data_IF_904640395904
#
_entry.id   IF_904640395904
#
_cell.length_a   1.000
_cell.length_b   1.000
_cell.length_c   1.000
_cell.angle_alpha   90.00
_cell.angle_beta   90.00
_cell.angle_gamma   90.00
#
_symmetry.space_group_name_H-M   'P 1'
#
loop_
_entity.id
_entity.type
_entity.pdbx_description
1 polymer ?
#
# COMPACT_ATOMS: atom_id res chain seq x y z
N UNK A 1 -2.37 -11.13 -3.78
CA UNK A 1 -2.68 -11.99 -3.11
C UNK A 1 -2.71 -13.01 -4.66
N UNK A 2 -2.42 -14.31 -4.53
CA UNK A 2 -1.56 -14.39 -5.99
C UNK A 2 -3.22 -14.98 -6.90
N UNK A 3 -4.00 -15.24 -6.27
CA UNK A 3 -5.29 -15.59 -7.06
C UNK A 3 -6.26 -14.29 -7.39
N UNK A 4 -5.76 -13.29 -6.57
CA UNK A 4 -6.93 -12.31 -7.18
C UNK A 4 -5.87 -11.62 -8.56
N UNK A 5 -4.49 -11.58 -8.60
CA UNK A 5 -3.75 -10.67 -9.27
C UNK A 5 -3.46 -11.41 -10.76
N UNK A 6 -4.14 -12.44 -10.46
CA UNK A 6 -4.26 -12.81 -12.09
C UNK A 6 -5.25 -11.71 -12.89
N UNK A 7 -6.59 -11.76 -12.18
CA UNK A 7 -7.37 -10.62 -12.83
C UNK A 7 -7.15 -9.11 -12.73
N UNK A 8 -5.86 -8.81 -12.09
CA UNK A 8 -5.88 -7.00 -11.84
C UNK A 8 -4.93 -6.34 -13.29
N UNK A 9 -5.23 -5.35 -13.92
CA UNK A 9 -5.02 -4.47 -14.73
C UNK A 9 -3.48 -4.22 -14.10
N UNK A 10 -2.22 -4.02 -15.22
CA UNK A 10 -1.38 -3.25 -14.79
C UNK A 10 -0.81 -4.04 -13.81
N UNK A 11 -1.00 -4.79 -13.11
CA UNK A 11 -0.35 -5.19 -12.15
C UNK A 11 1.06 -5.51 -11.83
N UNK A 12 2.02 -6.03 -12.80
CA UNK A 12 3.13 -5.88 -12.42
C UNK A 12 4.02 -4.59 -12.29
N UNK A 13 3.53 -3.25 -12.50
CA UNK A 13 3.95 -1.56 -12.27
C UNK A 13 3.53 -1.79 -10.97
N UNK A 14 1.91 -1.90 -10.47
CA UNK A 14 1.17 -1.49 -9.48
C UNK A 14 2.68 -2.98 -7.97
N UNK A 15 2.65 -3.94 -8.31
CA UNK A 15 3.63 -4.42 -7.25
C UNK A 15 4.56 -4.28 -7.35
N UNK A 16 5.87 -3.49 -8.49
CA UNK A 16 6.90 -2.69 -8.27
C UNK A 16 6.75 -1.68 -7.63
N UNK A 17 5.97 -0.50 -7.80
CA UNK A 17 5.79 0.38 -6.93
C UNK A 17 5.28 -0.21 -5.19
N UNK A 18 5.02 -0.85 -4.99
CA UNK A 18 4.49 -1.52 -3.43
C UNK A 18 5.57 -1.94 -3.33
N UNK A 19 6.90 -2.83 -3.75
CA UNK A 19 8.16 -3.08 -3.64
C UNK A 19 8.57 -1.67 -3.21
N UNK A 20 8.45 -0.31 -3.80
CA UNK A 20 9.48 0.57 -3.41
C UNK A 20 9.04 1.21 -2.25
N UNK A 21 7.57 1.31 -2.00
CA UNK A 21 7.16 1.63 -0.96
C UNK A 21 7.57 1.13 0.31
N UNK A 22 7.92 0.00 0.75
CA UNK A 22 8.54 -1.65 1.04
C UNK A 22 10.29 -0.79 1.40
N UNK A 23 10.90 -1.18 0.76
CA UNK A 23 11.69 -0.60 0.49
C UNK A 23 12.36 0.99 1.12
N UNK A 24 11.59 1.85 0.63
CA UNK A 24 11.73 3.13 1.45
C UNK A 24 10.71 3.20 2.52
N UNK A 25 10.19 2.84 2.99
CA UNK A 25 9.83 2.12 4.71
C UNK A 25 11.01 1.75 5.30
N UNK A 26 11.95 0.88 4.98
CA UNK A 26 13.05 0.26 5.39
C UNK A 26 14.03 1.26 6.01
N UNK A 27 14.25 1.97 4.14
CA UNK A 27 15.67 2.79 4.59
C UNK A 27 15.06 4.02 5.65
N UNK A 28 13.51 4.76 5.19
CA UNK A 28 13.35 5.97 6.52
C UNK A 28 12.63 5.27 8.44
N UNK A 29 13.17 4.14 8.17
CA UNK A 29 12.91 3.48 9.27
C UNK A 29 10.85 3.99 9.54
N UNK A 30 9.88 3.79 9.06
CA UNK A 30 8.59 3.88 9.07
C UNK A 30 8.02 2.75 9.36
N UNK A 31 7.31 2.57 10.27
CA UNK A 31 6.70 1.04 10.72
C UNK A 31 5.60 0.27 9.40
N UNK A 32 5.86 -0.46 9.18
CA UNK A 32 4.67 -1.41 7.95
C UNK A 32 4.27 -2.49 9.08
N UNK A 33 3.03 -3.04 8.35
CA UNK A 33 2.17 -4.28 8.34
C UNK A 33 1.38 -4.57 7.35
N UNK A 34 1.10 -5.71 6.56
CA UNK A 34 0.22 -6.28 5.66
C UNK A 34 -0.84 -7.03 6.00
N UNK A 35 -1.62 -7.30 5.66
CA UNK A 35 -2.91 -7.85 5.42
C UNK A 35 -3.52 -8.63 4.13
N UNK A 36 -4.02 -9.98 4.62
CA UNK A 36 -4.75 -11.06 4.10
C UNK A 36 -5.64 -11.14 3.88
N UNK A 37 -6.71 -10.86 3.07
CA UNK A 37 -8.21 -11.53 2.59
C UNK A 37 -8.29 -12.99 2.29
N UNK A 38 -8.99 -13.06 3.19
CA UNK A 38 -9.03 -15.00 3.67
C UNK A 38 -8.15 -16.02 2.73
N UNK A 39 -6.98 -15.75 2.86
CA UNK A 39 -5.95 -16.74 2.04
C UNK A 39 -6.23 -17.56 2.07
N UNK A 40 -6.67 -18.75 2.63
CA UNK A 40 -7.19 -20.20 2.16
C UNK A 40 -7.80 -20.46 1.29
N UNK A 41 -8.94 -19.26 0.34
CA UNK A 41 -9.72 -19.01 -0.27
C UNK A 41 -8.71 -18.40 -1.48
N UNK A 42 -8.15 -16.89 -1.04
CA UNK A 42 -7.52 -16.10 -2.13
C UNK A 42 -6.13 -16.64 -2.49
N UNK A 43 -5.59 -17.20 -1.96
CA UNK A 43 -4.35 -17.50 -2.14
C UNK A 43 -3.52 -16.61 -0.78
N UNK A 44 -2.22 -16.92 -0.74
CA UNK A 44 -1.27 -15.59 0.02
C UNK A 44 -0.53 -14.64 -0.90
N UNK A 45 0.26 -13.46 -0.51
CA UNK A 45 0.52 -12.71 -1.16
C UNK A 45 1.86 -12.81 -1.91
N UNK A 46 2.36 -12.22 -3.07
CA UNK A 46 3.18 -12.65 -3.62
C UNK A 46 4.44 -13.13 -3.05
N UNK A 47 5.12 -14.34 -3.53
CA UNK A 47 6.81 -14.15 -2.95
C UNK A 47 7.83 -12.99 -3.16
N UNK A 48 7.38 -12.23 -4.43
CA UNK A 48 8.61 -10.89 -4.06
C UNK A 48 7.81 -10.16 -2.97
N UNK A 49 6.83 -10.12 -2.69
CA UNK A 49 6.30 -8.91 -1.38
C UNK A 49 6.21 -9.63 -0.37
N UNK A 50 6.71 -10.82 -0.06
CA UNK A 50 7.13 -11.57 1.15
C UNK A 50 8.07 -11.41 1.22
N UNK A 51 8.93 -11.67 0.39
CA UNK A 51 10.39 -11.50 0.86
C UNK A 51 10.83 -10.43 1.44
N UNK A 52 10.43 -9.39 0.65
CA UNK A 52 10.81 -7.62 1.03
C UNK A 52 10.00 -7.17 2.24
N UNK A 53 9.18 -7.69 3.11
CA UNK A 53 7.98 -7.49 4.19
C UNK A 53 8.66 -8.11 5.22
N UNK A 54 9.27 -9.66 5.15
CA UNK A 54 10.02 -10.48 5.76
C UNK A 54 9.43 -10.59 7.15
N UNK A 55 7.94 -10.34 7.26
CA UNK A 55 6.91 -10.31 8.52
C UNK A 55 6.00 -11.79 8.18
N UNK A 56 4.77 -12.13 9.12
CA UNK A 56 4.04 -12.49 8.76
C UNK A 56 2.19 -11.96 8.52
N UNK A 57 1.72 -12.17 7.78
CA UNK A 57 0.66 -11.57 7.46
C UNK A 57 -0.25 -11.56 8.70
N UNK A 58 -1.40 -10.41 8.61
CA UNK A 58 -2.57 -10.35 9.25
C UNK A 58 -3.73 -11.17 8.54
N UNK A 59 -4.33 -11.96 8.66
CA UNK A 59 -5.05 -12.60 7.77
C UNK A 59 -6.63 -11.66 8.32
N UNK A 60 -7.20 -11.75 7.28
CA UNK A 60 -8.66 -10.80 7.85
C UNK A 60 -9.80 -11.66 6.92
N UNK A 61 -10.94 -11.48 7.46
CA UNK A 61 -12.32 -11.68 6.55
C UNK A 61 -13.25 -10.33 5.91
N UNK A 62 -13.13 -9.37 6.99
CA UNK A 62 -13.78 -8.37 6.58
C UNK A 62 -12.73 -7.50 5.80
N UNK A 63 -13.37 -6.93 4.79
CA UNK A 63 -13.09 -6.14 3.69
C UNK A 63 -12.01 -4.90 4.12
N UNK A 64 -12.25 -4.36 5.48
CA UNK A 64 -11.61 -3.16 5.55
C UNK A 64 -10.87 -3.66 6.89
N UNK A 65 -9.49 -2.92 6.58
CA UNK A 65 -8.39 -3.33 7.94
C UNK A 65 -8.69 -2.59 9.42
N UNK A 66 -9.51 -1.21 9.36
CA UNK A 66 -10.21 -0.85 9.98
C UNK A 66 -10.85 -1.32 11.32
N UNK A 67 -11.25 -2.53 11.02
CA UNK A 67 -11.71 -3.16 11.57
C UNK A 67 -11.39 -4.31 12.48
N UNK A 68 -9.95 -4.14 12.01
CA UNK A 68 -9.25 -5.74 12.66
C UNK A 68 -8.39 -4.88 14.16
N UNK A 69 -8.87 -5.62 15.27
CA UNK A 69 -8.09 -5.18 16.64
C UNK A 69 -6.67 -5.20 16.61
N UNK A 70 -6.21 -5.92 15.88
CA UNK A 70 -4.50 -5.75 15.65
C UNK A 70 -3.64 -4.71 14.88
N UNK A 71 -4.87 -4.44 13.99
CA UNK A 71 -4.28 -3.36 12.96
C UNK A 71 -4.47 -2.12 13.83
N UNK A 72 -5.66 -1.75 14.70
CA UNK A 72 -5.54 -0.53 15.30
C UNK A 72 -5.10 -0.60 16.62
N UNK A 73 -4.43 -1.64 17.27
CA UNK A 73 -3.62 -1.86 18.16
C UNK A 73 -2.36 -1.55 17.54
N UNK A 74 -1.73 -1.62 16.48
CA UNK A 74 -1.00 -1.15 16.29
C UNK A 74 -0.30 -0.11 15.99
N UNK A 75 -1.72 0.64 14.96
CA UNK A 75 -1.77 2.03 14.79
C UNK A 75 -1.08 2.96 16.43
N UNK A 76 -2.33 2.50 17.46
CA UNK A 76 -2.05 2.92 18.85
C UNK A 76 -0.91 2.79 19.54
N UNK A 77 -0.06 1.98 19.80
CA UNK A 77 0.91 1.42 20.10
C UNK A 77 2.45 2.44 19.66
N UNK A 78 1.98 2.18 18.36
CA UNK A 78 2.84 3.22 17.31
C UNK A 78 2.95 4.55 17.24
N UNK A 79 1.43 5.39 17.75
CA UNK A 79 1.39 7.20 17.92
C UNK A 79 1.20 7.30 16.37
N UNK A 80 0.69 6.13 15.65
CA UNK A 80 0.67 6.51 13.90
C UNK A 80 -0.53 7.58 13.54
N UNK A 81 -0.04 8.63 12.95
CA UNK A 81 -1.30 9.32 12.20
C UNK A 81 -1.21 9.37 10.95
N UNK A 82 -0.26 9.29 10.24
CA UNK A 82 -0.44 9.60 8.97
C UNK A 82 -0.09 8.49 8.49
N UNK A 83 -0.77 7.54 7.50
CA UNK A 83 -1.07 5.68 6.52
C UNK A 83 -0.43 5.97 5.12
N UNK A 84 -0.03 5.50 4.68
CA UNK A 84 0.29 5.36 3.61
C UNK A 84 -0.59 3.74 3.22
N UNK A 85 -1.55 3.92 2.17
CA UNK A 85 -2.18 2.50 1.83
C UNK A 85 -2.20 2.31 0.78
N UNK A 86 -1.63 1.10 0.35
CA UNK A 86 -1.31 0.34 -0.94
C UNK A 86 -1.92 -1.05 -1.41
N UNK A 87 -2.03 -1.66 -2.37
CA UNK A 87 -2.86 -2.79 -2.59
C UNK A 87 -4.04 -2.54 -3.50
N UNK A 88 -4.33 -4.10 -3.03
CA UNK A 88 -5.59 -4.36 -4.06
C UNK A 88 -7.29 -4.87 -3.17
N UNK A 89 -8.19 -4.96 -3.60
CA UNK A 89 -8.78 -4.27 -4.76
C UNK A 89 -8.74 -2.39 -4.33
N UNK A 90 -9.13 -1.50 -4.80
CA UNK A 90 -8.93 -0.06 -4.96
C UNK A 90 -10.28 0.06 -4.13
N UNK A 91 -11.56 -0.36 -4.90
CA UNK A 91 -13.29 -0.51 -5.05
C UNK A 91 -13.48 -1.27 -3.88
N UNK A 92 -12.75 -2.01 -3.31
CA UNK A 92 -13.23 -2.58 -1.72
C UNK A 92 -12.57 -2.73 -0.13
N UNK A 93 -11.18 -3.88 -0.26
CA UNK A 93 -10.42 -3.16 0.53
C UNK A 93 -9.82 -2.21 0.59
N UNK A 94 -9.50 -1.37 -0.10
CA UNK A 94 -8.95 0.15 0.44
C UNK A 94 -10.00 0.96 0.40
N UNK A 95 -10.61 1.00 -0.59
CA UNK A 95 -11.49 2.26 -0.18
C UNK A 95 -12.36 2.24 1.03
N UNK A 96 -12.58 0.75 2.12
CA UNK A 96 -13.21 0.82 2.99
C UNK A 96 -12.27 0.88 3.72
N UNK A 97 -11.04 0.43 3.99
CA UNK A 97 -10.02 0.68 4.75
C UNK A 97 -10.03 2.05 4.89
N UNK A 98 -9.39 3.00 4.12
CA UNK A 98 -9.41 4.25 3.70
C UNK A 98 -10.71 5.40 4.67
N UNK A 99 -11.62 4.93 4.16
CA UNK A 99 -12.93 5.55 4.38
C UNK A 99 -12.67 5.83 6.06
N UNK A 100 -12.83 4.34 6.74
CA UNK A 100 -12.83 3.94 7.81
C UNK A 100 -11.76 4.61 9.06
N UNK A 101 -10.48 4.57 8.46
CA UNK A 101 -9.71 5.15 8.88
C UNK A 101 -9.23 6.94 9.15
N UNK A 102 -10.13 7.08 7.72
CA UNK A 102 -10.17 8.36 8.28
C UNK A 102 -11.21 9.26 8.90
N UNK A 103 -11.87 8.54 9.23
CA UNK A 103 -13.46 9.01 10.09
C UNK A 103 -13.02 8.34 11.41
N UNK A 104 -11.84 7.98 11.40
CA UNK A 104 -11.20 7.63 13.10
C UNK A 104 -10.24 8.91 13.62
N UNK A 105 -10.17 9.87 12.55
CA UNK A 105 -8.65 10.73 12.70
C UNK A 105 -7.55 10.15 11.60
N UNK A 106 -7.36 9.64 11.59
CA UNK A 106 -6.11 9.51 10.64
C UNK A 106 -5.93 9.91 9.05
N UNK A 107 -4.91 10.89 8.81
CA UNK A 107 -4.79 10.98 7.47
C UNK A 107 -3.98 10.06 6.76
N UNK A 108 -4.39 9.95 5.44
CA UNK A 108 -4.81 8.66 4.57
C UNK A 108 -4.01 9.03 3.30
N UNK A 109 -3.00 8.38 2.94
CA UNK A 109 -1.94 8.49 1.73
C UNK A 109 -2.04 7.79 0.87
N UNK A 110 -2.48 7.78 -0.06
CA UNK A 110 -3.17 6.31 -1.60
C UNK A 110 -1.86 6.94 -2.76
N UNK A 111 -1.06 6.25 -3.09
CA UNK A 111 -0.23 6.09 -4.58
C UNK A 111 -1.50 5.52 -4.81
N UNK A 112 -1.69 6.59 -6.05
CA UNK A 112 -2.78 5.56 -7.41
C UNK A 112 -1.70 4.73 -7.96
N UNK A 113 -0.50 4.54 -8.51
CA UNK A 113 0.22 3.95 -9.16
C UNK A 113 0.50 2.36 -8.16
N UNK A 114 0.33 2.72 -6.93
CA UNK A 114 0.63 1.49 -5.77
C UNK A 114 -0.90 0.67 -5.31
N UNK A 115 -1.95 0.92 -6.17
CA UNK A 115 -3.32 0.64 -6.25
C UNK A 115 -4.22 0.46 -7.35
N UNK A 116 -4.55 -1.06 -7.19
CA UNK A 116 -5.56 -1.20 -8.95
C UNK A 116 -6.65 -1.92 -8.17
N UNK A 117 -7.32 -2.58 -9.43
CA UNK A 117 -8.53 -3.15 -9.68
C UNK A 117 -9.02 -3.75 -10.76
N UNK A 118 -9.16 -5.09 -10.62
CA UNK A 118 -9.79 -5.89 -11.41
C UNK A 118 -10.68 -5.09 -12.64
N UNK A 119 -11.04 -4.32 -12.75
CA UNK A 119 -11.87 -3.41 -13.67
C UNK A 119 -11.24 -1.80 -13.26
N UNK A 120 -10.77 -1.52 -14.61
CA UNK A 120 -10.50 -0.25 -14.68
C UNK A 120 -10.97 1.07 -14.21
N UNK A 121 -12.62 0.48 -14.53
CA UNK A 121 -13.42 1.47 -14.10
C UNK A 121 -13.93 2.12 -12.67
N UNK A 122 -14.14 0.70 -12.14
CA UNK A 122 -13.94 0.69 -10.73
C UNK A 122 -13.21 1.19 -9.79
N UNK A 123 -11.60 0.92 -10.68
CA UNK A 123 -10.49 2.25 -9.86
C UNK A 123 -10.62 3.07 -10.21
N UNK A 124 -10.84 4.01 -10.96
CA UNK A 124 -11.00 5.29 -11.47
C UNK A 124 -11.94 6.11 -10.76
N UNK A 125 -13.41 5.30 -10.64
CA UNK A 125 -14.68 5.92 -9.83
C UNK A 125 -13.88 5.51 -8.41
N UNK A 126 -13.72 4.79 -7.57
CA UNK A 126 -12.65 4.89 -6.75
C UNK A 126 -11.64 5.63 -6.06
N UNK A 127 -10.91 5.84 -6.97
CA UNK A 127 -10.07 7.13 -6.47
C UNK A 127 -10.50 8.48 -6.59
N UNK A 128 -11.57 8.47 -7.49
CA UNK A 128 -12.10 10.01 -7.48
C UNK A 128 -13.17 9.88 -6.07
N UNK A 129 -14.04 8.92 -5.84
CA UNK A 129 -14.23 8.74 -4.31
C UNK A 129 -13.32 9.44 -2.89
N UNK A 130 -12.88 8.47 -3.17
CA UNK A 130 -11.33 8.74 -2.27
C UNK A 130 -10.99 9.89 -2.11
N UNK A 131 -10.61 10.89 -3.08
CA UNK A 131 -10.21 12.36 -3.26
C UNK A 131 -11.13 13.08 -2.60
N UNK A 132 -12.21 12.91 -3.15
CA UNK A 132 -13.67 14.03 -2.26
C UNK A 132 -13.89 13.31 -0.69
N UNK A 133 -13.37 12.21 -0.42
CA UNK A 133 -13.43 11.84 0.99
C UNK A 133 -12.31 12.02 1.80
N UNK A 134 -11.67 13.24 1.18
CA UNK A 134 -9.83 13.87 2.41
C UNK A 134 -9.17 12.75 2.20
N UNK A 135 -8.76 11.77 1.12
CA UNK A 135 -7.96 10.74 1.20
C UNK A 135 -6.84 11.92 0.24
N UNK A 136 -5.59 11.33 0.70
CA UNK A 136 -4.69 12.25 -0.11
C UNK A 136 -4.26 11.50 -0.76
N UNK A 137 -4.32 11.92 -2.65
CA UNK A 137 -4.26 11.02 -4.33
C UNK A 137 -2.89 11.54 -4.10
N UNK A 138 -1.78 10.57 -4.55
CA UNK A 138 -0.30 10.76 -4.78
C UNK A 138 -0.25 9.64 -5.81
N UNK A 139 1.30 9.95 -6.14
CA UNK A 139 2.64 8.65 -6.80
C UNK A 139 2.67 8.25 -5.88
N UNK A 140 3.49 7.05 -5.66
CA UNK A 140 4.76 6.23 -4.97
C UNK A 140 5.39 7.34 -5.05
N UNK A 141 6.12 8.04 -6.09
CA UNK A 141 7.08 8.59 -5.86
C UNK A 141 7.16 9.85 -4.70
N UNK A 142 6.01 10.44 -5.32
CA UNK A 142 5.45 11.52 -4.92
C UNK A 142 5.42 11.69 -3.03
N UNK A 143 4.72 10.47 -2.83
CA UNK A 143 5.04 10.26 -1.53
C UNK A 143 5.99 10.09 -0.45
N UNK A 144 7.06 9.30 -1.21
CA UNK A 144 8.48 8.38 -0.70
C UNK A 144 8.99 9.99 -0.44
N UNK A 145 9.37 11.01 -1.59
CA UNK A 145 9.63 11.92 -1.45
C UNK A 145 9.04 13.20 0.00
N UNK A 146 8.06 12.94 0.11
CA UNK A 146 7.11 13.61 1.10
C UNK A 146 7.58 13.07 2.44
N UNK A 147 7.75 12.21 2.52
CA UNK A 147 8.00 10.91 3.81
C UNK A 147 9.69 11.57 3.82
N UNK A 148 10.62 12.12 3.00
CA UNK A 148 12.01 12.53 2.75
C UNK A 148 11.84 13.95 3.55
N UNK A 149 11.27 14.64 2.96
CA UNK A 149 11.28 15.73 3.39
C UNK A 149 11.97 16.56 2.75
N UNK A 150 13.10 16.51 2.77
CA UNK A 150 14.20 17.36 2.46
C UNK A 150 15.51 15.80 1.84
N UNK A 151 16.61 16.68 0.84
CA UNK A 151 17.71 16.27 0.19
C UNK A 151 18.62 16.52 1.29
N UNK A 152 18.58 17.09 2.12
CA UNK A 152 19.61 17.21 3.38
C UNK A 152 19.85 15.97 4.05
N UNK A 153 18.82 14.64 4.04
CA UNK A 153 18.91 13.57 5.07
C UNK A 153 20.07 12.59 4.26
N UNK A 154 20.39 12.31 5.23
CA UNK A 154 21.54 10.73 5.33
C UNK A 154 21.09 9.80 4.58
N UNK A 155 19.57 9.89 4.04
CA UNK A 155 18.88 8.48 3.43
C UNK A 155 18.30 8.98 1.99
N UNK A 156 19.04 10.33 1.90
CA UNK A 156 18.09 10.99 0.48
C UNK A 156 18.95 10.42 -0.45
N UNK A 157 20.28 9.91 -0.36
CA UNK A 157 21.25 9.47 -1.77
C UNK A 157 20.76 7.79 -1.60
N UNK A 158 20.01 7.34 -0.59
CA UNK A 158 20.01 5.75 -0.69
C UNK A 158 18.15 5.82 -1.49
N UNK A 159 17.35 6.55 -1.21
CA UNK A 159 15.69 7.23 -1.63
C UNK A 159 16.62 7.40 -3.42
N UNK A 160 17.41 8.66 -3.33
CA UNK A 160 16.99 8.61 -4.79
C UNK A 160 17.58 7.59 -5.76
N UNK A 161 18.91 6.85 -5.51
CA UNK A 161 18.80 5.44 -6.25
C UNK A 161 17.76 4.59 -6.20
N UNK A 162 17.08 4.12 -5.08
CA UNK A 162 15.88 3.35 -4.88
C UNK A 162 14.56 3.75 -6.19
N UNK A 163 14.62 5.30 -6.24
CA UNK A 163 13.52 5.81 -7.26
C UNK A 163 14.22 5.91 -8.80
N UNK A 164 15.43 6.19 -9.15
CA UNK A 164 16.11 5.68 -10.40
C UNK A 164 15.81 4.42 -11.06
N UNK A 165 15.86 3.16 -10.02
CA UNK A 165 15.33 2.13 -10.92
C UNK A 165 14.25 1.62 -11.61
N UNK A 166 14.45 0.96 -12.98
CA UNK A 166 13.59 0.73 -13.70
C UNK A 166 12.82 -0.63 -13.29
N UNK A 167 11.22 -0.77 -13.46
CA UNK A 167 10.47 -1.67 -13.21
C UNK A 167 11.34 -2.96 -13.95
N UNK A 168 11.69 -3.96 -13.62
CA UNK A 168 11.96 -5.41 -14.07
C UNK A 168 10.58 -6.37 -14.59
N UNK A 169 10.53 -6.02 -15.29
CA UNK A 169 9.10 -7.02 -15.81
C UNK A 169 8.69 -8.30 -15.43
N UNK A 170 10.11 -9.12 -15.37
CA UNK A 170 9.89 -10.53 -15.62
C UNK A 170 10.05 -10.85 -14.27
N UNK A 171 9.99 -10.25 -12.86
CA UNK A 171 10.29 -10.36 -11.85
C UNK A 171 8.51 -10.30 -10.68
N UNK A 172 8.02 -10.42 -11.60
CA UNK A 172 6.87 -9.58 -10.45
C UNK A 172 5.58 -11.21 -10.69
N UNK A 173 5.73 -12.11 -11.62
CA UNK A 173 4.55 -12.76 -11.98
C UNK A 173 4.64 -13.99 -10.93
#
# INVERSE_FOLDING_TARGET
QKKLLNSIEDKENMIWNIGRLIDASKILNIKYLYTEQNPDKLGETTDYIKQKIGKSSIRKMRFSCAKEKIVLDFLAKNKIKDIILCGIETHVCIQQTAIELRKKGYRIFLPADAVSSRNNFDNKVSLKRLEKAGIIIGTTESIIFECCDTSAREEFRELSSLIKKKPEHSRYS
#
